data_IF_245564247803
#
_entry.id   IF_245564247803
#
_cell.length_a   1.000
_cell.length_b   1.000
_cell.length_c   1.000
_cell.angle_alpha   90.00
_cell.angle_beta   90.00
_cell.angle_gamma   90.00
#
_symmetry.space_group_name_H-M   'P 1'
#
loop_
_entity.id
_entity.type
_entity.pdbx_description
1 polymer ?
#
# COMPACT_ATOMS: atom_id res chain seq x y z
N UNK A 1 1.01 54.16 -25.23
CA UNK A 1 0.55 52.71 -25.84
C UNK A 1 1.62 52.20 -25.13
N UNK A 2 2.61 52.06 -25.01
CA UNK A 2 3.41 51.09 -24.12
C UNK A 2 3.14 50.56 -23.18
N UNK A 3 2.70 51.76 -22.20
CA UNK A 3 2.39 51.21 -20.54
C UNK A 3 0.94 50.32 -20.66
N UNK A 4 -0.01 50.62 -21.36
CA UNK A 4 -1.05 50.42 -21.93
C UNK A 4 -1.37 48.90 -21.97
N UNK A 5 -0.28 48.43 -23.39
CA UNK A 5 0.15 46.80 -23.35
C UNK A 5 0.70 45.82 -22.37
N UNK A 6 1.38 46.59 -22.15
CA UNK A 6 1.83 46.09 -20.17
C UNK A 6 0.84 45.71 -19.30
N UNK A 7 -0.18 46.71 -19.03
CA UNK A 7 -1.17 46.31 -18.46
C UNK A 7 -2.20 44.91 -19.14
N UNK A 8 -2.13 45.58 -20.38
CA UNK A 8 -3.36 44.19 -20.98
C UNK A 8 -2.69 42.65 -20.94
N UNK A 9 -1.19 42.93 -21.02
CA UNK A 9 -0.51 41.83 -20.97
C UNK A 9 -0.67 40.74 -19.44
N UNK A 10 -0.12 41.73 -18.39
CA UNK A 10 -0.20 41.59 -17.37
C UNK A 10 -1.64 40.89 -16.66
N UNK A 11 -2.81 41.39 -17.15
CA UNK A 11 -4.16 40.82 -17.04
C UNK A 11 -4.55 39.96 -17.79
N UNK A 12 -4.08 39.32 -19.05
CA UNK A 12 -4.14 38.30 -19.72
C UNK A 12 -3.59 37.23 -19.37
N UNK A 13 -2.30 37.09 -18.40
CA UNK A 13 -2.15 36.37 -17.64
C UNK A 13 -2.31 35.91 -16.47
N UNK A 14 -3.02 36.79 -15.53
CA UNK A 14 -3.76 36.90 -14.53
C UNK A 14 -5.20 35.76 -14.75
N UNK A 15 -5.66 36.02 -15.74
CA UNK A 15 -6.78 36.00 -15.81
C UNK A 15 -6.55 33.99 -16.54
N UNK A 16 -5.42 34.08 -16.95
CA UNK A 16 -5.34 32.42 -17.87
C UNK A 16 -4.75 31.79 -16.56
N UNK A 17 -4.11 32.25 -15.57
CA UNK A 17 -3.57 31.68 -14.36
C UNK A 17 -4.86 31.08 -13.43
N UNK A 18 -5.95 32.50 -13.29
CA UNK A 18 -7.54 31.74 -12.69
C UNK A 18 -7.96 30.81 -13.30
N UNK A 19 -8.40 31.08 -14.47
CA UNK A 19 -9.34 30.06 -15.09
C UNK A 19 -8.61 28.29 -15.14
N UNK A 20 -6.95 28.35 -15.73
CA UNK A 20 -6.51 26.96 -16.26
C UNK A 20 -7.35 26.18 -15.51
N UNK A 21 -7.51 26.12 -13.97
CA UNK A 21 -8.16 24.66 -13.76
C UNK A 21 -9.36 24.36 -13.80
N UNK A 22 -10.35 24.97 -13.97
CA UNK A 22 -11.40 25.03 -14.80
C UNK A 22 -11.61 24.97 -16.16
N UNK A 23 -10.91 25.11 -16.90
CA UNK A 23 -10.65 25.13 -18.57
C UNK A 23 -11.29 23.53 -19.02
N UNK A 24 -11.19 22.67 -18.61
CA UNK A 24 -11.55 21.26 -18.63
C UNK A 24 -12.89 21.20 -18.82
N UNK A 25 -13.78 21.81 -17.85
CA UNK A 25 -15.18 21.72 -17.70
C UNK A 25 -15.51 22.75 -18.09
N UNK A 26 -15.41 24.09 -17.97
CA UNK A 26 -15.89 25.72 -19.06
C UNK A 26 -15.57 24.61 -20.62
N UNK A 27 -14.88 24.39 -20.99
CA UNK A 27 -15.08 23.85 -22.74
C UNK A 27 -16.20 22.58 -22.64
N UNK A 28 -16.32 21.80 -21.97
CA UNK A 28 -17.35 20.52 -21.68
C UNK A 28 -18.40 21.34 -21.40
N UNK A 29 -18.88 22.06 -20.37
CA UNK A 29 -20.04 22.64 -20.71
C UNK A 29 -21.77 22.14 -20.21
N UNK A 30 -21.28 20.64 -19.55
CA UNK A 30 -22.34 19.77 -19.28
C UNK A 30 -22.42 19.99 -17.85
N UNK A 31 -23.83 19.44 -17.30
CA UNK A 31 -24.46 19.66 -15.85
C UNK A 31 -23.06 19.03 -14.76
N UNK A 32 -22.61 17.67 -15.69
CA UNK A 32 -21.76 16.25 -15.27
C UNK A 32 -20.05 17.55 -14.68
N UNK A 33 -19.66 17.81 -15.94
CA UNK A 33 -18.82 18.64 -15.95
C UNK A 33 -18.76 19.95 -15.00
N UNK A 34 -19.54 20.46 -14.57
CA UNK A 34 -20.16 21.84 -13.49
C UNK A 34 -19.94 20.94 -12.15
N UNK A 35 -20.56 19.99 -11.83
CA UNK A 35 -20.63 18.69 -10.58
C UNK A 35 -19.11 18.42 -10.25
N UNK A 36 -18.60 17.97 -11.12
CA UNK A 36 -16.96 17.60 -11.14
C UNK A 36 -16.28 18.80 -10.83
N UNK A 37 -16.07 19.78 -11.61
CA UNK A 37 -15.63 21.47 -11.27
C UNK A 37 -15.49 21.40 -9.84
N UNK A 38 -17.01 21.87 -9.06
CA UNK A 38 -17.62 22.11 -7.55
C UNK A 38 -16.22 21.67 -6.80
N UNK A 39 -16.16 20.03 -7.29
CA UNK A 39 -15.56 19.19 -6.45
C UNK A 39 -14.10 19.46 -6.28
N UNK A 40 -13.54 19.95 -7.36
CA UNK A 40 -11.92 20.02 -7.94
C UNK A 40 -11.52 21.71 -7.01
N UNK A 41 -12.58 22.92 -7.83
CA UNK A 41 -11.74 23.98 -7.71
C UNK A 41 -12.79 24.61 -6.55
N UNK A 42 -13.88 24.17 -5.77
CA UNK A 42 -14.77 24.42 -4.61
C UNK A 42 -16.03 25.44 -5.63
N UNK A 43 -17.30 25.50 -5.34
CA UNK A 43 -18.57 26.10 -5.58
C UNK A 43 -18.28 27.08 -5.48
N UNK A 44 -17.83 27.90 -4.86
CA UNK A 44 -17.24 29.46 -5.28
C UNK A 44 -16.48 29.88 -6.55
N UNK A 45 -15.37 29.53 -6.39
CA UNK A 45 -14.57 29.59 -7.36
C UNK A 45 -15.01 29.09 -8.40
N UNK A 46 -15.71 28.23 -8.95
CA UNK A 46 -16.38 27.80 -9.98
C UNK A 46 -17.09 28.55 -10.22
N UNK A 47 -18.03 28.93 -10.17
CA UNK A 47 -19.06 30.21 -10.60
C UNK A 47 -18.90 31.38 -10.76
N UNK A 48 -17.71 31.72 -9.80
CA UNK A 48 -16.85 32.91 -10.66
C UNK A 48 -15.84 32.52 -11.97
N UNK A 49 -14.82 31.63 -11.88
CA UNK A 49 -14.04 31.33 -13.43
C UNK A 49 -15.02 31.28 -14.64
N UNK A 50 -16.20 30.76 -14.08
CA UNK A 50 -17.36 30.60 -14.80
C UNK A 50 -18.19 31.83 -15.39
N UNK A 51 -18.55 32.99 -14.60
CA UNK A 51 -18.50 34.02 -14.66
C UNK A 51 -17.90 35.05 -15.68
N UNK A 52 -16.90 34.74 -15.62
CA UNK A 52 -15.22 35.22 -16.30
C UNK A 52 -15.29 34.85 -17.32
N UNK A 53 -15.06 33.00 -17.76
CA UNK A 53 -15.34 32.49 -18.72
C UNK A 53 -16.43 32.79 -19.89
N UNK A 54 -17.78 32.92 -18.98
CA UNK A 54 -18.73 33.86 -20.25
C UNK A 54 -18.58 35.36 -20.75
N UNK A 55 -17.92 35.79 -19.75
CA UNK A 55 -17.74 37.10 -20.37
C UNK A 55 -16.45 37.65 -21.51
N UNK A 56 -15.57 36.59 -21.50
CA UNK A 56 -14.72 36.49 -22.24
C UNK A 56 -15.07 35.80 -23.62
N UNK A 57 -15.87 34.97 -23.79
CA UNK A 57 -16.91 33.82 -24.93
C UNK A 57 -17.82 34.76 -24.95
N UNK A 58 -18.53 35.59 -24.52
CA UNK A 58 -19.66 36.51 -25.10
C UNK A 58 -19.19 37.57 -26.26
N UNK A 59 -17.68 37.40 -26.98
CA UNK A 59 -17.65 38.60 -27.88
C UNK A 59 -17.46 37.72 -29.13
N UNK A 60 -17.81 36.21 -28.74
CA UNK A 60 -17.87 35.16 -30.28
C UNK A 60 -16.62 34.38 -31.27
N UNK A 61 -15.18 34.94 -30.39
CA UNK A 61 -14.39 34.22 -30.37
C UNK A 61 -13.68 33.07 -30.50
N UNK A 62 -13.78 32.52 -31.81
CA UNK A 62 -13.85 31.06 -32.33
C UNK A 62 -12.41 30.37 -31.85
N UNK A 63 -11.36 30.99 -31.95
CA UNK A 63 -10.27 30.84 -32.02
C UNK A 63 -9.62 31.03 -30.36
N UNK A 64 -10.46 31.40 -29.56
CA UNK A 64 -9.80 31.26 -27.99
C UNK A 64 -10.69 30.23 -27.52
N UNK A 65 -11.85 29.55 -27.92
CA UNK A 65 -12.41 28.28 -27.94
C UNK A 65 -11.42 27.15 -28.25
N UNK A 66 -11.30 27.26 -29.79
CA UNK A 66 -9.97 26.07 -29.77
C UNK A 66 -9.09 26.42 -29.08
N UNK A 67 -8.04 27.15 -28.63
CA UNK A 67 -6.94 27.04 -27.84
C UNK A 67 -7.60 26.67 -26.64
N UNK A 68 -8.74 26.39 -25.85
CA UNK A 68 -9.01 26.19 -24.83
C UNK A 68 -9.32 24.56 -25.14
N UNK A 69 -9.77 24.49 -25.74
CA UNK A 69 -10.14 23.35 -26.18
C UNK A 69 -8.69 22.48 -26.51
N UNK A 70 -7.30 22.96 -26.92
CA UNK A 70 -6.10 22.21 -27.26
C UNK A 70 -5.44 22.22 -25.51
N UNK A 71 -5.76 23.08 -24.36
CA UNK A 71 -5.46 23.01 -23.47
C UNK A 71 -6.18 22.04 -22.39
N UNK A 72 -7.67 21.68 -22.81
CA UNK A 72 -8.02 20.09 -22.42
C UNK A 72 -6.76 19.06 -22.39
N UNK A 73 -6.79 18.96 -24.12
CA UNK A 73 -6.11 17.34 -24.41
C UNK A 73 -4.44 17.69 -23.90
N UNK A 74 -4.12 18.80 -23.81
CA UNK A 74 -2.64 18.63 -23.19
C UNK A 74 -2.75 20.18 -22.10
N UNK A 75 -2.93 20.16 -21.05
CA UNK A 75 -3.25 21.10 -19.55
C UNK A 75 -1.68 21.47 -19.44
N UNK A 76 -0.79 20.65 -19.22
CA UNK A 76 0.36 20.39 -18.38
C UNK A 76 1.78 21.42 -19.80
N UNK A 77 1.40 21.76 -21.19
CA UNK A 77 2.21 21.73 -22.22
C UNK A 77 1.85 23.39 -21.98
N UNK A 78 3.44 23.87 -22.17
CA UNK A 78 4.05 25.59 -21.75
C UNK A 78 3.84 26.06 -23.14
N UNK A 79 3.75 25.17 -24.32
CA UNK A 79 3.23 25.93 -25.73
C UNK A 79 1.86 25.99 -25.94
N UNK A 80 0.91 25.34 -25.85
CA UNK A 80 -0.44 24.95 -25.57
C UNK A 80 -0.70 26.59 -24.47
N UNK A 81 -0.15 26.33 -23.37
CA UNK A 81 -0.93 27.74 -22.52
C UNK A 81 -0.49 28.54 -22.83
N UNK A 82 1.27 28.99 -23.98
CA UNK A 82 1.30 30.48 -24.35
C UNK A 82 0.19 30.40 -25.94
N UNK A 83 -0.05 29.61 -26.17
CA UNK A 83 -1.01 29.85 -27.36
C UNK A 83 -2.45 30.87 -26.81
N UNK A 84 -3.19 29.78 -25.75
CA UNK A 84 -4.06 30.25 -25.13
C UNK A 84 -4.26 31.46 -24.45
N UNK A 85 -2.77 31.84 -23.67
CA UNK A 85 -2.43 33.19 -22.85
C UNK A 85 -2.39 34.17 -24.59
N UNK A 86 -2.00 33.67 -25.77
CA UNK A 86 -1.94 34.73 -26.28
C UNK A 86 -3.09 34.79 -27.69
N UNK A 87 -3.71 34.34 -27.54
CA UNK A 87 -5.38 34.13 -27.77
C UNK A 87 -6.41 35.61 -26.87
N UNK A 88 -6.08 35.34 -25.40
CA UNK A 88 -7.00 35.96 -24.47
C UNK A 88 -6.06 37.49 -24.57
N UNK A 89 -4.84 37.46 -25.38
CA UNK A 89 -4.06 39.13 -25.06
C UNK A 89 -4.73 39.43 -26.22
N UNK A 90 -5.16 38.87 -27.43
CA UNK A 90 -5.52 39.54 -28.76
C UNK A 90 -6.59 39.73 -28.71
N UNK A 91 -7.76 39.17 -27.96
CA UNK A 91 -8.87 39.40 -27.81
C UNK A 91 -9.13 40.75 -26.57
N UNK A 92 -8.18 40.98 -25.81
CA UNK A 92 -8.15 42.24 -25.20
C UNK A 92 -7.62 43.11 -25.55
N UNK A 93 -6.36 42.95 -26.29
CA UNK A 93 -6.50 44.69 -27.35
C UNK A 93 -7.24 45.14 -28.42
N UNK A 94 -8.21 43.83 -28.93
CA UNK A 94 -9.53 44.25 -29.66
C UNK A 94 -10.92 44.76 -29.08
N UNK A 95 -10.56 44.65 -28.21
CA UNK A 95 -12.01 44.65 -27.08
C UNK A 95 -11.23 45.84 -25.71
N UNK A 96 -11.24 47.14 -25.96
CA UNK A 96 -11.34 48.60 -24.42
C UNK A 96 -12.11 47.57 -23.69
N UNK A 97 -13.67 47.80 -23.71
CA UNK A 97 -14.69 47.47 -22.89
C UNK A 97 -14.11 46.43 -22.10
N UNK A 98 -13.82 45.34 -23.08
CA UNK A 98 -13.91 43.83 -22.26
C UNK A 98 -12.77 44.32 -21.24
N UNK A 99 -11.94 44.95 -21.77
CA UNK A 99 -10.65 45.29 -20.62
C UNK A 99 -11.34 45.94 -19.62
N UNK A 100 -12.13 46.77 -19.14
CA UNK A 100 -12.36 47.56 -18.55
C UNK A 100 -13.48 46.62 -17.14
N UNK A 101 -14.19 46.12 -18.29
CA UNK A 101 -15.35 44.93 -17.53
C UNK A 101 -14.22 43.77 -17.13
N UNK A 102 -13.53 43.70 -17.46
CA UNK A 102 -12.64 42.16 -16.73
C UNK A 102 -11.47 43.02 -15.85
N UNK A 103 -10.92 43.85 -16.07
CA UNK A 103 -10.15 44.33 -14.87
C UNK A 103 -10.79 44.65 -13.91
N UNK A 104 -12.70 45.26 -13.72
CA UNK A 104 -13.09 45.83 -12.62
C UNK A 104 -13.73 44.57 -11.78
N UNK A 105 -13.89 43.24 -12.94
CA UNK A 105 -14.08 41.40 -12.33
C UNK A 105 -13.27 41.06 -11.72
N UNK A 106 -11.94 41.48 -12.21
CA UNK A 106 -10.67 41.20 -11.22
C UNK A 106 -9.96 41.87 -10.65
N UNK A 107 -10.38 42.69 -10.45
CA UNK A 107 -10.15 43.88 -8.95
C UNK A 107 -11.01 43.22 -8.13
N UNK A 108 -12.45 42.78 -8.08
CA UNK A 108 -13.29 42.93 -7.21
C UNK A 108 -12.88 41.86 -5.76
N UNK A 109 -12.86 42.74 -4.88
CA UNK A 109 -11.63 42.00 -3.56
C UNK A 109 -12.45 40.93 -3.47
N UNK A 110 -13.53 40.04 -3.19
CA UNK A 110 -14.01 38.51 -3.00
C UNK A 110 -12.74 37.47 -3.84
N UNK A 111 -13.16 38.57 -5.47
CA UNK A 111 -12.09 37.18 -6.93
C UNK A 111 -10.47 37.54 -6.09
N UNK A 112 -9.56 38.44 -5.52
CA UNK A 112 -8.53 38.51 -5.09
C UNK A 112 -8.36 37.68 -3.81
N UNK A 113 -9.27 37.50 -3.44
CA UNK A 113 -9.18 36.53 -2.09
C UNK A 113 -9.23 35.03 -2.40
N UNK A 114 -10.17 34.88 -3.38
CA UNK A 114 -10.27 33.65 -3.70
C UNK A 114 -8.99 33.16 -4.85
N UNK A 115 -8.38 33.95 -5.20
CA UNK A 115 -7.09 34.07 -6.04
C UNK A 115 -5.82 33.32 -4.98
N UNK A 116 -5.96 34.19 -3.58
CA UNK A 116 -4.67 34.05 -3.15
C UNK A 116 -5.04 32.58 -2.18
N UNK A 117 -5.78 32.49 -1.55
CA UNK A 117 -6.32 30.86 -1.42
C UNK A 117 -5.74 30.12 -1.92
N UNK A 118 -6.57 30.08 -3.34
CA UNK A 118 -6.39 28.50 -4.34
C UNK A 118 -4.46 28.53 -4.83
N UNK A 119 -3.76 29.68 -5.07
CA UNK A 119 -2.40 29.60 -5.34
C UNK A 119 -1.74 29.14 -4.29
N UNK A 120 -2.19 29.50 -2.96
CA UNK A 120 -1.41 29.28 -1.44
C UNK A 120 -1.28 27.57 -1.65
N UNK A 121 -2.31 26.58 -2.02
CA UNK A 121 -3.01 25.61 -2.02
C UNK A 121 -2.08 25.00 -3.51
N UNK A 122 -2.40 25.36 -4.46
CA UNK A 122 -1.37 25.01 -5.29
C UNK A 122 0.54 24.88 -4.82
N UNK A 123 1.10 26.15 -4.30
CA UNK A 123 2.08 25.99 -4.33
C UNK A 123 2.89 25.14 -3.04
N UNK A 124 1.84 24.71 -2.10
CA UNK A 124 1.31 23.56 -1.13
C UNK A 124 1.79 22.40 -1.56
N UNK A 125 0.81 22.01 -2.40
CA UNK A 125 0.33 20.80 -3.54
C UNK A 125 1.74 20.53 -4.50
N UNK A 126 2.19 21.44 -5.00
CA UNK A 126 3.42 20.82 -5.72
C UNK A 126 4.68 20.80 -4.82
N UNK A 127 4.86 21.80 -3.63
CA UNK A 127 6.09 21.23 -2.54
C UNK A 127 5.68 20.03 -1.87
N UNK A 128 4.60 19.25 -2.27
CA UNK A 128 4.13 17.92 -1.77
C UNK A 128 4.65 16.93 -2.47
N UNK A 129 4.25 17.35 -3.71
CA UNK A 129 4.56 16.28 -5.06
C UNK A 129 6.00 16.29 -5.19
N UNK A 130 6.40 17.00 -4.88
CA UNK A 130 8.25 17.43 -4.50
C UNK A 130 8.72 16.38 -3.83
N UNK A 131 8.32 16.78 -2.56
CA UNK A 131 8.73 16.07 -1.84
C UNK A 131 8.60 14.59 -1.63
N UNK A 132 7.38 14.15 -2.40
CA UNK A 132 7.02 12.61 -1.86
C UNK A 132 7.97 12.76 -3.38
N UNK A 133 8.32 12.49 -4.18
CA UNK A 133 9.06 12.04 -5.45
C UNK A 133 10.41 12.00 -4.83
N UNK A 134 10.79 12.83 -4.18
CA UNK A 134 12.26 13.08 -3.74
C UNK A 134 12.43 11.75 -2.71
N UNK A 135 11.45 11.67 -1.85
CA UNK A 135 11.20 10.94 -0.95
C UNK A 135 11.59 9.14 -1.45
N UNK A 136 10.60 9.21 -2.57
CA UNK A 136 10.40 7.73 -3.38
C UNK A 136 11.93 7.38 -3.64
N UNK A 137 12.48 8.61 -4.63
CA UNK A 137 14.26 8.42 -5.27
C UNK A 137 15.27 8.15 -3.59
N UNK A 138 15.07 8.37 -2.89
CA UNK A 138 16.08 7.92 -1.96
C UNK A 138 15.75 6.91 -1.66
N UNK A 139 14.58 6.47 -1.34
CA UNK A 139 13.85 4.84 -1.55
C UNK A 139 14.27 4.28 -2.22
N UNK A 140 14.19 4.24 -3.29
CA UNK A 140 14.72 3.16 -4.48
C UNK A 140 16.03 3.04 -4.13
N UNK A 141 17.28 4.11 -4.06
CA UNK A 141 18.36 4.06 -3.26
C UNK A 141 18.64 3.08 -2.72
N UNK A 142 18.30 3.45 -1.65
CA UNK A 142 18.77 2.48 -0.68
C UNK A 142 18.68 1.02 -1.29
N UNK A 143 17.46 0.70 -1.61
CA UNK A 143 16.90 -0.90 -2.02
C UNK A 143 18.29 -1.11 -2.97
N UNK A 144 18.98 0.00 -3.67
CA UNK A 144 19.57 -0.75 -4.83
C UNK A 144 21.07 -0.40 -4.24
N UNK A 145 21.34 0.01 -2.97
CA UNK A 145 22.49 0.18 -1.94
C UNK A 145 22.44 -1.30 -1.18
N UNK A 146 21.32 -1.78 -1.20
CA UNK A 146 21.51 -3.78 -0.43
C UNK A 146 21.67 -4.56 -1.25
N UNK A 147 20.87 -3.98 -2.51
CA UNK A 147 20.85 -5.27 -3.79
C UNK A 147 22.58 -5.62 -4.55
N UNK A 148 22.83 -3.97 -3.78
CA UNK A 148 24.48 -3.84 -4.78
C UNK A 148 25.31 -4.60 -3.63
N UNK A 149 25.17 -4.76 -2.34
CA UNK A 149 25.74 -5.54 -1.63
C UNK A 149 25.60 -6.81 -1.70
N UNK A 150 24.57 -7.20 -1.97
CA UNK A 150 24.20 -8.63 -1.76
C UNK A 150 24.94 -9.05 -3.08
N UNK A 151 25.23 -8.33 -4.46
CA UNK A 151 25.75 -8.55 -5.49
C UNK A 151 26.90 -9.12 -5.26
N UNK A 152 27.91 -8.01 -4.59
CA UNK A 152 29.34 -7.94 -4.19
C UNK A 152 29.56 -9.04 -3.56
N UNK A 153 28.81 -9.60 -2.43
CA UNK A 153 29.35 -11.15 -2.20
C UNK A 153 28.86 -11.95 -3.15
N UNK A 154 28.48 -11.92 -3.71
CA UNK A 154 28.21 -13.25 -5.10
C UNK A 154 29.35 -13.34 -5.92
N UNK A 155 29.56 -11.89 -6.49
CA UNK A 155 30.42 -11.95 -7.00
C UNK A 155 32.52 -11.99 -6.49
N UNK A 156 32.38 -11.82 -5.43
CA UNK A 156 34.11 -12.24 -4.65
C UNK A 156 34.05 -13.52 -4.35
N UNK A 157 32.64 -14.52 -3.96
CA UNK A 157 32.37 -16.33 -4.07
C UNK A 157 33.13 -16.61 -5.72
N UNK A 158 32.16 -16.03 -6.31
CA UNK A 158 32.81 -16.41 -8.00
C UNK A 158 34.06 -16.16 -8.28
N UNK A 159 34.60 -15.30 -7.90
CA UNK A 159 36.59 -14.93 -7.91
C UNK A 159 37.02 -16.10 -7.30
N UNK A 160 36.35 -16.82 -5.97
CA UNK A 160 37.23 -17.75 -5.22
C UNK A 160 37.46 -19.21 -5.39
N UNK A 161 36.31 -19.35 -6.34
CA UNK A 161 36.09 -20.58 -7.07
C UNK A 161 36.98 -20.98 -8.24
N UNK A 162 37.51 -19.95 -8.85
CA UNK A 162 38.33 -20.41 -10.23
C UNK A 162 39.10 -21.75 -10.00
N UNK A 163 39.04 -23.03 -10.85
CA UNK A 163 40.07 -23.80 -10.87
C UNK A 163 41.33 -23.69 -10.99
N UNK A 164 42.22 -24.11 -10.44
CA UNK A 164 43.40 -24.58 -10.62
C UNK A 164 43.30 -26.05 -11.15
N UNK A 165 43.74 -26.37 -12.16
CA UNK A 165 44.33 -27.43 -12.94
C UNK A 165 43.17 -28.86 -13.32
N UNK A 166 42.84 -28.79 -14.70
CA UNK A 166 43.97 -30.17 -15.40
C UNK A 166 43.32 -29.76 -16.51
N UNK A 167 44.28 -30.16 -17.65
CA UNK A 167 44.87 -30.04 -18.77
C UNK A 167 43.74 -30.24 -20.42
N UNK A 168 43.73 -29.73 -21.28
CA UNK A 168 43.35 -30.15 -22.35
C UNK A 168 44.20 -31.10 -22.95
N UNK A 169 43.07 -32.22 -23.31
CA UNK A 169 43.77 -32.33 -24.74
C UNK A 169 42.96 -32.52 -26.05
N UNK A 170 43.32 -31.95 -27.09
CA UNK A 170 42.38 -31.35 -28.50
C UNK A 170 42.14 -32.51 -29.10
N UNK A 171 41.44 -32.92 -30.46
CA UNK A 171 41.20 -33.25 -31.97
C UNK A 171 39.76 -33.14 -31.96
N UNK A 172 38.88 -33.12 -33.11
CA UNK A 172 39.23 -32.29 -34.47
C UNK A 172 38.16 -32.13 -35.16
N UNK A 173 38.33 -30.99 -36.57
CA UNK A 173 37.57 -30.63 -37.19
C UNK A 173 37.02 -31.64 -38.14
N UNK A 174 36.32 -31.25 -39.33
CA UNK A 174 34.88 -30.15 -39.30
C UNK A 174 34.18 -31.16 -40.62
N UNK A 175 32.72 -29.48 -40.28
CA UNK A 175 31.80 -30.11 -41.80
C UNK A 175 30.84 -31.27 -42.22
N UNK A 176 29.85 -30.80 -42.36
CA UNK A 176 29.18 -30.69 -43.50
C UNK A 176 27.46 -30.48 -43.32
N UNK A 177 26.93 -29.49 -44.40
CA UNK A 177 25.73 -28.72 -43.92
C UNK A 177 24.67 -29.66 -44.96
N UNK A 178 23.53 -28.79 -45.48
CA UNK A 178 22.45 -29.09 -46.01
C UNK A 178 21.15 -29.65 -45.00
N UNK A 179 20.03 -28.84 -44.87
CA UNK A 179 19.19 -27.88 -45.34
C UNK A 179 17.95 -28.30 -45.60
N UNK A 180 16.67 -27.91 -45.21
CA UNK A 180 15.12 -27.73 -45.69
C UNK A 180 14.63 -26.85 -45.23
N UNK A 181 14.28 -26.23 -46.42
CA UNK A 181 13.44 -25.20 -45.70
C UNK A 181 11.67 -25.25 -45.50
N UNK A 182 10.80 -24.90 -44.84
CA UNK A 182 9.34 -24.67 -44.99
C UNK A 182 8.72 -24.11 -43.81
N UNK A 183 8.52 -22.66 -44.21
CA UNK A 183 7.73 -22.09 -43.69
C UNK A 183 6.07 -22.50 -42.92
N UNK A 184 5.63 -22.07 -42.14
CA UNK A 184 4.04 -21.77 -41.81
C UNK A 184 2.76 -22.23 -42.72
N UNK A 185 1.86 -23.12 -41.59
CA UNK A 185 0.27 -23.08 -41.59
C UNK A 185 -0.01 -23.15 -40.77
N UNK A 186 -0.79 -21.97 -40.58
CA UNK A 186 -1.68 -21.63 -39.84
C UNK A 186 -2.77 -22.61 -38.70
N UNK A 187 -2.49 -23.50 -38.34
CA UNK A 187 -3.11 -23.61 -37.23
C UNK A 187 -2.60 -23.62 -35.56
N UNK A 188 -1.64 -22.57 -35.26
CA UNK A 188 -0.87 -22.33 -33.47
C UNK A 188 -1.57 -20.70 -33.19
N UNK A 189 -2.24 -19.73 -33.56
CA UNK A 189 -2.59 -18.66 -33.49
C UNK A 189 -4.02 -18.61 -33.03
N UNK A 190 -4.45 -19.78 -31.86
CA UNK A 190 -6.04 -19.32 -31.68
C UNK A 190 -6.07 -19.78 -30.15
N UNK A 191 -4.96 -19.95 -29.27
CA UNK A 191 -4.79 -19.96 -27.72
C UNK A 191 -4.65 -18.30 -26.76
N UNK A 192 -4.61 -17.38 -28.10
CA UNK A 192 -4.42 -15.40 -26.96
C UNK A 192 -5.55 -14.90 -27.59
N UNK A 193 -6.26 -15.84 -27.62
CA UNK A 193 -8.15 -14.20 -27.89
C UNK A 193 -9.14 -14.90 -27.33
N UNK A 194 -9.19 -15.82 -25.89
CA UNK A 194 -10.24 -15.20 -24.88
C UNK A 194 -10.03 -14.82 -23.34
N UNK A 195 -8.94 -14.03 -23.72
CA UNK A 195 -9.38 -12.96 -22.06
C UNK A 195 -9.42 -11.67 -22.31
N UNK A 196 -10.19 -11.16 -23.49
CA UNK A 196 -10.62 -9.79 -23.35
C UNK A 196 -12.03 -10.17 -23.49
N UNK A 197 -12.58 -9.72 -21.90
CA UNK A 197 -13.77 -8.82 -21.57
C UNK A 197 -14.32 -9.22 -20.39
N UNK A 198 -13.83 -8.32 -19.69
CA UNK A 198 -14.35 -7.82 -18.15
C UNK A 198 -12.90 -7.54 -17.52
N UNK A 199 -12.47 -5.76 -17.44
CA UNK A 199 -12.48 -4.99 -16.45
C UNK A 199 -12.43 -3.76 -17.43
N UNK A 200 -13.42 -3.07 -17.94
CA UNK A 200 -13.51 -1.78 -18.01
C UNK A 200 -13.55 -1.39 -16.27
N UNK A 201 -12.46 -1.09 -16.01
CA UNK A 201 -12.67 0.07 -14.44
C UNK A 201 -12.13 1.39 -15.09
N UNK A 202 -12.74 2.57 -14.76
CA UNK A 202 -12.35 3.91 -15.20
C UNK A 202 -10.91 4.11 -14.53
N UNK A 203 -9.78 4.70 -15.13
CA UNK A 203 -8.48 5.12 -14.51
C UNK A 203 -8.78 6.12 -13.76
N UNK A 204 -8.85 5.85 -12.17
CA UNK A 204 -8.36 6.79 -11.14
C UNK A 204 -6.73 7.10 -12.21
N UNK A 205 -6.45 8.50 -12.06
CA UNK A 205 -5.33 8.72 -12.93
C UNK A 205 -4.32 9.18 -11.28
N UNK A 206 -4.68 9.33 -10.47
CA UNK A 206 -4.19 9.34 -9.10
C UNK A 206 -3.56 7.91 -8.49
N UNK A 207 -4.27 6.77 -8.81
CA UNK A 207 -3.61 5.47 -8.18
C UNK A 207 -2.97 4.98 -9.51
N UNK A 208 -3.09 4.87 -10.78
CA UNK A 208 -1.59 4.93 -11.17
C UNK A 208 -0.94 5.09 -11.35
N UNK A 209 -0.30 6.43 -10.49
CA UNK A 209 0.99 6.98 -10.44
C UNK A 209 1.55 6.40 -8.74
N UNK A 210 0.74 5.80 -7.98
CA UNK A 210 0.83 5.19 -6.70
C UNK A 210 1.42 3.32 -7.01
N UNK A 211 0.51 3.28 -7.93
CA UNK A 211 0.53 1.73 -8.22
C UNK A 211 1.88 1.61 -9.60
N UNK A 212 2.76 2.39 -9.76
CA UNK A 212 3.62 2.52 -10.83
C UNK A 212 4.96 2.24 -9.76
N UNK A 213 4.75 3.38 -8.18
CA UNK A 213 6.05 3.38 -7.80
C UNK A 213 6.03 2.63 -6.58
N UNK A 214 5.27 1.61 -6.10
CA UNK A 214 4.88 -0.06 -5.48
C UNK A 214 5.58 -0.42 -6.51
N UNK A 215 5.25 -0.64 -7.84
CA UNK A 215 6.15 -1.90 -8.36
C UNK A 215 7.52 -1.59 -8.55
N UNK A 216 8.00 -0.36 -8.42
CA UNK A 216 9.58 -0.14 -8.14
C UNK A 216 10.19 -0.96 -7.14
N UNK A 217 9.44 0.12 -6.16
CA UNK A 217 10.05 -0.31 -5.09
C UNK A 217 10.13 -2.54 -4.96
N UNK A 218 8.75 -2.89 -5.16
CA UNK A 218 8.66 -4.10 -5.26
C UNK A 218 9.81 -4.99 -6.38
N UNK A 219 10.08 -4.53 -7.18
CA UNK A 219 10.56 -5.59 -8.27
C UNK A 219 12.38 -5.36 -7.11
N UNK A 220 12.80 -4.38 -6.68
CA UNK A 220 14.32 -4.34 -6.10
C UNK A 220 14.29 -5.17 -4.71
N UNK A 221 12.66 -5.57 -4.10
CA UNK A 221 12.75 -6.09 -3.37
C UNK A 221 12.42 -7.68 -3.72
N UNK A 222 12.08 -8.02 -4.78
CA UNK A 222 12.02 -9.52 -5.14
C UNK A 222 13.50 -9.70 -5.74
N UNK A 223 14.28 -8.59 -6.54
CA UNK A 223 15.80 -8.92 -6.96
C UNK A 223 16.68 -9.28 -5.48
N UNK A 224 16.59 -8.40 -4.02
CA UNK A 224 17.12 -8.83 -2.58
C UNK A 224 16.79 -10.15 -2.43
N UNK A 225 15.17 -11.06 -2.63
CA UNK A 225 15.05 -12.93 -2.10
C UNK A 225 15.87 -12.84 -2.92
N UNK A 226 15.78 -13.40 -4.31
CA UNK A 226 16.53 -13.49 -5.55
C UNK A 226 18.34 -14.25 -4.95
N UNK A 227 18.96 -12.96 -4.60
CA UNK A 227 20.38 -12.66 -4.12
C UNK A 227 20.70 -13.33 -2.84
N UNK A 228 19.99 -13.18 -1.84
CA UNK A 228 19.24 -14.17 -0.96
C UNK A 228 19.69 -15.21 -0.80
N UNK A 229 18.45 -15.82 -1.49
CA UNK A 229 18.13 -17.37 -2.02
C UNK A 229 20.02 -17.71 -2.46
N UNK A 230 20.77 -16.88 -3.76
CA UNK A 230 21.73 -17.68 -3.58
C UNK A 230 22.79 -18.01 -2.74
N UNK A 231 23.26 -16.40 -2.03
CA UNK A 231 23.93 -16.37 -0.66
C UNK A 231 23.67 -17.53 -0.10
N UNK A 232 22.21 -17.98 0.37
CA UNK A 232 21.97 -19.28 1.47
C UNK A 232 22.47 -20.63 1.42
N UNK A 233 22.99 -20.60 -0.04
CA UNK A 233 23.72 -22.11 -0.65
C UNK A 233 24.92 -21.79 -0.63
N UNK A 234 26.02 -21.14 -0.31
CA UNK A 234 27.22 -20.45 0.04
C UNK A 234 27.61 -21.33 1.15
N UNK A 235 28.86 -22.04 0.91
CA UNK A 235 29.77 -22.72 2.42
C UNK A 235 29.75 -21.88 3.52
N UNK A 236 29.55 -23.09 4.70
CA UNK A 236 29.58 -22.11 6.30
C UNK A 236 30.24 -21.31 6.91
N UNK A 237 31.40 -21.18 6.40
CA UNK A 237 32.08 -19.83 7.08
C UNK A 237 31.98 -18.57 6.30
N UNK A 238 32.09 -18.72 5.30
CA UNK A 238 31.80 -17.56 4.19
C UNK A 238 30.18 -16.82 4.79
N UNK A 239 29.54 -17.79 4.51
CA UNK A 239 28.06 -17.31 4.78
C UNK A 239 27.79 -16.35 6.38
N UNK A 240 28.37 -16.68 7.21
CA UNK A 240 28.20 -16.19 8.48
C UNK A 240 29.00 -15.03 8.28
N UNK A 241 29.53 -14.34 7.88
CA UNK A 241 30.67 -13.19 7.75
C UNK A 241 29.66 -12.23 6.89
N UNK A 242 28.82 -12.60 6.01
CA UNK A 242 28.30 -11.72 4.45
C UNK A 242 26.85 -11.59 5.20
N UNK A 243 26.48 -12.72 6.04
CA UNK A 243 24.80 -12.29 6.85
C UNK A 243 25.21 -11.43 7.84
N UNK A 244 26.19 -10.96 9.05
CA UNK A 244 26.73 -10.04 9.76
C UNK A 244 27.04 -8.87 8.83
N UNK A 245 27.42 -8.25 8.00
CA UNK A 245 27.08 -7.56 7.43
C UNK A 245 25.78 -6.76 6.47
N UNK A 246 24.97 -7.94 6.08
CA UNK A 246 23.91 -7.46 5.52
C UNK A 246 22.56 -7.29 6.61
N UNK A 247 22.86 -7.75 8.03
CA UNK A 247 22.00 -7.21 8.70
C UNK A 247 22.53 -5.50 9.20
N UNK A 248 23.77 -5.66 9.81
CA UNK A 248 24.53 -4.10 9.97
C UNK A 248 23.94 -3.16 9.08
N UNK A 249 23.91 -3.48 7.68
CA UNK A 249 23.29 -2.61 6.80
C UNK A 249 21.80 -2.71 6.92
N UNK A 250 21.14 -3.53 6.96
CA UNK A 250 19.72 -3.78 7.10
C UNK A 250 19.34 -2.49 8.24
N UNK A 251 19.96 -2.82 9.54
CA UNK A 251 19.57 -2.02 10.83
C UNK A 251 20.02 -0.68 10.90
N UNK A 252 20.63 -0.04 9.79
CA UNK A 252 21.12 1.34 9.41
C UNK A 252 20.10 1.75 8.42
N UNK A 253 19.13 0.75 7.77
CA UNK A 253 18.49 1.44 7.00
C UNK A 253 17.55 2.72 7.57
N UNK A 254 17.16 4.17 6.73
CA UNK A 254 16.97 5.30 7.72
C UNK A 254 14.96 4.79 7.67
N UNK A 255 14.78 4.43 6.33
CA UNK A 255 12.87 3.94 6.40
C UNK A 255 12.85 2.95 7.07
N UNK A 256 11.43 3.01 8.09
CA UNK A 256 11.57 1.97 8.93
C UNK A 256 10.74 0.59 7.83
N UNK A 257 9.82 0.64 6.77
CA UNK A 257 9.17 -0.66 6.26
C UNK A 257 10.24 -1.05 5.45
N UNK A 258 11.48 -0.15 5.20
CA UNK A 258 12.25 -1.02 4.22
C UNK A 258 13.64 -1.60 4.98
N UNK A 259 13.94 -1.18 6.27
CA UNK A 259 14.58 -1.52 7.05
C UNK A 259 13.75 -3.26 7.63
N UNK A 260 12.82 -2.79 8.12
CA UNK A 260 11.72 -4.23 8.13
C UNK A 260 11.88 -4.82 7.30
N UNK A 261 11.70 -4.51 5.92
CA UNK A 261 12.01 -5.83 4.69
C UNK A 261 12.90 -6.32 4.99
N UNK A 262 13.95 -5.46 4.93
CA UNK A 262 15.68 -6.37 4.53
C UNK A 262 16.16 -6.99 6.23
N UNK A 263 15.44 -6.69 6.95
CA UNK A 263 15.90 -7.53 8.11
C UNK A 263 14.94 -8.38 8.31
N UNK A 264 13.81 -8.74 7.79
CA UNK A 264 12.82 -9.72 7.74
C UNK A 264 13.18 -11.00 6.61
N UNK A 265 14.26 -10.64 5.19
CA UNK A 265 14.75 -11.15 4.57
C UNK A 265 16.22 -11.54 5.14
N UNK A 266 16.84 -10.94 5.84
CA UNK A 266 18.07 -10.95 6.11
C UNK A 266 17.73 -12.90 7.22
N UNK A 267 16.78 -12.45 7.48
CA UNK A 267 16.67 -13.67 8.87
C UNK A 267 16.30 -14.99 8.27
N UNK A 268 15.17 -15.23 7.42
CA UNK A 268 15.09 -15.58 6.27
C UNK A 268 15.95 -17.20 5.95
N UNK A 269 17.31 -16.18 5.98
CA UNK A 269 18.43 -17.14 5.46
C UNK A 269 19.06 -17.34 6.36
N UNK A 270 18.91 -17.59 7.53
CA UNK A 270 20.20 -18.08 8.84
C UNK A 270 19.55 -18.90 9.35
N UNK A 271 21.05 -19.33 9.70
CA UNK A 271 20.88 -21.48 10.05
C UNK A 271 22.02 -20.93 11.61
N UNK A 272 21.47 -21.64 12.63
CA UNK A 272 22.27 -22.08 13.47
C UNK A 272 22.44 -20.55 14.81
N UNK A 273 23.00 -20.56 15.86
CA UNK A 273 23.35 -20.09 16.93
C UNK A 273 23.31 -18.29 16.41
N UNK A 274 23.88 -18.13 15.49
CA UNK A 274 24.28 -16.68 15.49
C UNK A 274 22.80 -16.17 14.66
N UNK A 275 21.57 -17.09 14.46
CA UNK A 275 20.04 -16.57 14.15
C UNK A 275 19.28 -15.87 15.58
N UNK A 276 19.67 -16.56 16.56
CA UNK A 276 18.87 -15.67 17.82
C UNK A 276 19.16 -14.53 17.83
N UNK A 277 20.82 -14.00 18.06
CA UNK A 277 21.43 -12.87 17.98
C UNK A 277 21.35 -11.86 16.50
N UNK A 278 20.64 -12.58 15.55
CA UNK A 278 20.12 -11.83 14.49
C UNK A 278 18.42 -11.59 14.52
N UNK A 279 18.27 -12.12 15.46
CA UNK A 279 17.00 -11.50 15.49
C UNK A 279 16.76 -10.74 16.54
N UNK A 280 17.26 -11.03 17.55
CA UNK A 280 17.51 -9.62 18.52
C UNK A 280 18.02 -8.20 18.17
N UNK A 281 18.69 -8.36 17.34
CA UNK A 281 19.48 -7.23 16.53
C UNK A 281 18.18 -6.74 15.21
N UNK A 282 17.23 -7.52 14.99
CA UNK A 282 16.03 -7.37 14.06
C UNK A 282 15.02 -6.29 15.53
N UNK A 283 14.65 -7.34 16.28
CA UNK A 283 13.93 -6.70 17.58
C UNK A 283 14.11 -5.40 17.78
N UNK A 284 15.18 -5.11 18.14
CA UNK A 284 15.73 -3.53 18.68
C UNK A 284 15.99 -2.83 17.58
N UNK A 285 16.39 -3.31 15.82
CA UNK A 285 16.15 -2.36 15.03
C UNK A 285 14.50 -1.86 14.52
N UNK A 286 13.50 -3.03 15.00
CA UNK A 286 11.99 -2.62 15.19
C UNK A 286 11.88 -2.13 16.05
N UNK A 287 12.44 -1.35 17.33
CA UNK A 287 11.97 -0.12 18.44
C UNK A 287 12.49 0.66 17.88
N UNK A 288 13.19 1.35 16.88
CA UNK A 288 13.47 2.09 16.90
C UNK A 288 12.63 2.91 15.48
N UNK A 289 11.40 1.85 14.72
CA UNK A 289 10.93 2.49 13.77
C UNK A 289 9.61 3.15 14.36
N UNK A 290 9.32 4.61 13.97
CA UNK A 290 8.41 5.66 14.44
C UNK A 290 7.14 5.28 14.03
N UNK A 291 6.45 4.67 12.55
CA UNK A 291 5.18 3.95 12.31
C UNK A 291 5.20 2.98 12.54
N UNK A 292 3.84 2.53 13.30
CA UNK A 292 3.49 1.41 14.57
C UNK A 292 3.38 0.55 13.73
N UNK A 293 2.70 0.69 12.15
CA UNK A 293 2.47 -0.51 10.96
C UNK A 293 3.80 -0.84 10.82
N UNK A 294 4.60 -0.39 10.26
CA UNK A 294 5.88 -0.59 9.58
C UNK A 294 6.46 -2.03 11.11
N UNK A 295 6.51 -1.11 11.96
CA UNK A 295 6.95 -1.78 13.21
C UNK A 295 6.19 -3.37 13.17
N UNK A 296 4.87 -3.35 13.31
CA UNK A 296 4.20 -4.55 13.72
C UNK A 296 4.49 -5.37 12.40
N UNK A 297 4.67 -4.65 10.98
CA UNK A 297 5.18 -5.58 9.96
C UNK A 297 6.00 -6.23 10.41
N UNK A 298 7.94 -5.81 10.77
CA UNK A 298 8.63 -6.34 11.04
C UNK A 298 8.41 -7.72 12.27
N UNK A 299 7.65 -7.67 13.83
CA UNK A 299 7.04 -8.07 14.63
C UNK A 299 6.25 -9.68 14.35
N UNK A 300 5.69 -9.33 13.27
CA UNK A 300 4.75 -10.17 12.81
C UNK A 300 5.68 -11.02 11.83
N UNK A 301 6.82 -10.39 10.80
CA UNK A 301 7.71 -11.50 9.75
C UNK A 301 8.71 -12.36 10.27
N UNK A 302 9.02 -12.23 12.05
CA UNK A 302 9.65 -12.90 12.58
C UNK A 302 9.41 -14.56 13.65
N UNK A 303 8.19 -14.83 13.74
CA UNK A 303 7.92 -15.95 13.97
C UNK A 303 8.07 -17.37 13.10
N UNK A 304 7.71 -16.88 11.76
CA UNK A 304 8.34 -18.41 11.30
C UNK A 304 9.70 -18.76 11.48
N UNK A 305 10.38 -17.90 12.01
CA UNK A 305 11.68 -18.26 12.26
C UNK A 305 12.60 -18.58 13.33
N UNK A 306 11.48 -18.19 14.43
CA UNK A 306 12.01 -18.54 15.67
C UNK A 306 11.93 -20.11 16.04
N UNK A 307 13.61 -20.69 16.14
CA UNK A 307 13.18 -22.27 16.55
C UNK A 307 14.81 -22.34 17.36
N UNK A 308 14.86 -23.31 18.13
CA UNK A 308 15.90 -24.01 18.87
C UNK A 308 15.88 -23.58 20.12
N UNK A 309 17.28 -22.95 20.87
CA UNK A 309 17.30 -22.67 22.35
C UNK A 309 16.95 -20.91 22.03
N UNK A 310 15.97 -20.80 23.41
CA UNK A 310 15.96 -18.75 23.28
C UNK A 310 14.91 -18.76 22.27
N UNK A 311 14.33 -19.33 21.75
CA UNK A 311 12.73 -19.48 20.80
C UNK A 311 11.66 -18.50 21.90
N UNK A 312 11.12 -19.07 23.55
CA UNK A 312 10.71 -18.59 23.72
C UNK A 312 11.27 -17.23 24.45
N UNK A 313 12.33 -16.78 24.97
CA UNK A 313 12.95 -15.36 25.12
C UNK A 313 12.46 -14.49 24.02
N UNK A 314 12.92 -14.94 22.65
CA UNK A 314 12.59 -13.83 21.83
C UNK A 314 10.92 -14.07 21.32
N UNK A 315 9.99 -14.93 21.67
CA UNK A 315 8.63 -14.59 21.97
C UNK A 315 8.10 -13.76 22.75
N UNK A 316 8.34 -13.92 23.85
CA UNK A 316 8.70 -12.85 24.95
C UNK A 316 8.81 -11.23 25.16
N UNK A 317 10.02 -11.39 24.45
CA UNK A 317 10.57 -9.85 23.47
C UNK A 317 9.67 -9.07 22.64
N UNK A 318 8.93 -9.98 21.91
CA UNK A 318 7.36 -9.81 20.80
C UNK A 318 6.36 -9.08 21.46
N UNK A 319 6.29 -9.58 22.24
CA UNK A 319 4.81 -9.50 23.42
C UNK A 319 5.32 -8.44 24.21
N UNK A 320 6.17 -8.28 24.73
CA UNK A 320 6.82 -7.49 25.24
C UNK A 320 6.82 -5.63 24.24
N UNK A 321 7.85 -5.56 23.66
CA UNK A 321 7.33 -4.67 22.57
C UNK A 321 5.69 -4.50 21.91
N UNK A 322 5.21 -5.36 21.88
CA UNK A 322 4.10 -5.40 21.04
C UNK A 322 2.93 -4.34 21.94
N UNK A 323 3.38 -4.65 23.65
CA UNK A 323 2.20 -3.98 24.65
C UNK A 323 2.21 -2.53 24.63
N UNK A 324 3.32 -1.99 23.80
CA UNK A 324 3.78 -0.37 23.75
C UNK A 324 3.13 0.09 22.41
N UNK A 325 2.78 -0.67 21.80
CA UNK A 325 2.24 -0.66 20.08
C UNK A 325 0.60 0.40 20.91
N UNK A 326 0.15 1.96 20.07
CA UNK A 326 -0.89 2.34 20.21
C UNK A 326 -2.23 1.95 19.15
N UNK A 327 -2.05 1.69 18.41
CA UNK A 327 -3.25 0.65 17.83
C UNK A 327 -3.05 -0.88 17.83
N UNK A 328 -4.91 -0.71 17.96
CA UNK A 328 -5.55 -2.37 18.47
C UNK A 328 -5.10 -3.61 17.26
N UNK A 329 -5.14 -3.00 16.16
CA UNK A 329 -5.16 -3.93 14.88
C UNK A 329 -3.81 -3.97 14.74
N UNK A 330 -2.51 -3.66 15.22
CA UNK A 330 -0.82 -3.87 14.84
C UNK A 330 -0.64 -5.02 16.17
N UNK A 331 -1.43 -4.79 17.30
CA UNK A 331 -1.37 -6.04 18.30
C UNK A 331 -2.16 -7.11 17.91
N UNK A 332 -2.98 -7.04 17.25
CA UNK A 332 -3.88 -8.39 17.29
C UNK A 332 -3.19 -9.22 15.73
N UNK A 333 -2.49 -8.24 15.11
CA UNK A 333 -1.60 -8.89 13.51
C UNK A 333 -0.65 -9.64 14.53
N UNK A 334 0.37 -8.95 15.41
CA UNK A 334 1.43 -9.61 15.88
C UNK A 334 1.08 -10.81 16.89
N UNK A 335 -0.04 -10.38 17.57
CA UNK A 335 -0.50 -12.11 18.18
C UNK A 335 -0.89 -12.73 17.18
N UNK A 336 -1.81 -12.63 16.16
CA UNK A 336 -2.50 -14.15 15.62
C UNK A 336 -1.10 -14.67 14.54
N UNK A 337 0.03 -13.50 14.30
CA UNK A 337 1.41 -14.14 13.80
C UNK A 337 2.00 -15.23 14.43
N UNK A 338 2.34 -14.95 16.05
CA UNK A 338 2.92 -15.96 16.81
C UNK A 338 2.22 -16.73 17.15
N UNK A 339 0.93 -17.07 17.59
CA UNK A 339 -0.26 -18.17 18.11
C UNK A 339 0.40 -19.67 17.50
N UNK A 340 0.32 -19.80 16.08
CA UNK A 340 1.21 -20.70 15.67
C UNK A 340 2.31 -21.13 16.07
N UNK A 341 3.13 -20.46 16.41
CA UNK A 341 4.83 -20.67 17.18
C UNK A 341 4.21 -20.97 18.94
N UNK A 342 3.24 -21.14 19.28
CA UNK A 342 3.20 -21.74 20.78
C UNK A 342 3.77 -23.18 21.05
N UNK A 343 3.32 -23.88 20.12
CA UNK A 343 2.60 -25.62 19.84
C UNK A 343 3.73 -25.51 20.60
N UNK A 344 3.62 -26.76 21.63
CA UNK A 344 4.93 -26.94 22.81
C UNK A 344 5.60 -26.22 23.22
N UNK A 345 5.25 -24.89 23.44
CA UNK A 345 5.51 -24.36 24.93
C UNK A 345 4.30 -24.59 25.64
N UNK A 346 5.03 -25.25 26.59
CA UNK A 346 4.37 -25.35 28.30
C UNK A 346 4.93 -23.78 29.68
N UNK A 347 5.50 -22.93 28.81
CA UNK A 347 5.75 -21.78 29.46
C UNK A 347 4.58 -21.09 29.89
N UNK A 348 3.66 -21.02 30.82
CA UNK A 348 2.98 -20.18 31.69
C UNK A 348 3.04 -17.83 31.26
N UNK A 349 4.45 -18.42 31.40
CA UNK A 349 5.08 -16.63 31.86
C UNK A 349 4.65 -16.04 30.16
N UNK A 350 5.05 -17.36 29.14
CA UNK A 350 4.37 -16.78 27.29
C UNK A 350 2.79 -16.65 27.34
N UNK A 351 2.33 -17.50 28.15
CA UNK A 351 0.57 -17.06 27.84
C UNK A 351 0.21 -15.88 28.52
N UNK A 352 0.55 -15.60 29.75
CA UNK A 352 0.25 -14.50 30.66
C UNK A 352 0.37 -13.40 29.72
N UNK A 353 1.75 -13.22 28.62
CA UNK A 353 2.16 -11.69 27.87
C UNK A 353 1.31 -11.88 26.82
N UNK A 354 0.96 -13.27 26.16
CA UNK A 354 0.00 -13.11 25.16
C UNK A 354 -1.56 -12.44 25.57
N UNK A 355 -2.00 -13.06 27.05
CA UNK A 355 -2.73 -12.60 27.29
C UNK A 355 -2.81 -11.04 27.51
N UNK A 356 -1.89 -10.39 28.27
CA UNK A 356 -1.65 -8.94 28.95
C UNK A 356 -2.02 -8.39 27.53
N UNK A 357 -1.09 -8.91 26.10
CA UNK A 357 -1.49 -8.27 24.74
C UNK A 357 -2.89 -8.26 24.63
N UNK A 358 -4.05 -9.19 24.22
CA UNK A 358 -5.02 -9.37 24.49
C UNK A 358 -5.92 -7.98 24.78
N UNK A 359 -5.61 -8.14 26.19
CA UNK A 359 -6.18 -7.13 27.23
C UNK A 359 -6.34 -5.83 26.49
N UNK A 360 -4.76 -5.48 25.79
CA UNK A 360 -5.30 -4.00 25.25
C UNK A 360 -4.98 -3.90 24.40
N UNK A 361 -5.93 -4.96 23.46
CA UNK A 361 -6.28 -4.61 22.16
C UNK A 361 -8.02 -3.77 22.01
N UNK A 362 -8.11 -2.82 21.38
CA UNK A 362 -9.48 -1.90 21.02
C UNK A 362 -10.40 -2.75 20.82
N UNK A 363 -10.43 -3.33 19.82
CA UNK A 363 -11.54 -4.12 19.07
C UNK A 363 -11.78 -5.59 20.34
N UNK A 364 -13.40 -5.58 20.94
CA UNK A 364 -13.78 -6.46 21.61
C UNK A 364 -13.85 -7.69 20.40
N UNK A 365 -14.48 -7.63 18.98
CA UNK A 365 -14.86 -8.56 18.45
C UNK A 365 -13.17 -9.01 18.25
N UNK A 366 -11.98 -8.16 17.59
CA UNK A 366 -10.70 -9.26 17.91
C UNK A 366 -10.09 -9.36 18.77
N UNK A 367 -10.69 -9.05 20.14
CA UNK A 367 -10.09 -10.04 21.30
C UNK A 367 -11.16 -11.29 21.36
N UNK A 368 -11.87 -11.58 21.24
CA UNK A 368 -12.82 -12.37 21.06
C UNK A 368 -11.81 -13.54 19.91
N UNK A 369 -11.51 -12.82 19.00
CA UNK A 369 -10.97 -13.72 17.72
C UNK A 369 -9.37 -14.07 18.65
N UNK A 370 -9.01 -13.48 19.02
CA UNK A 370 -7.81 -13.52 19.82
C UNK A 370 -7.37 -14.45 20.67
N UNK A 371 -8.55 -14.45 21.80
CA UNK A 371 -8.12 -15.52 22.71
C UNK A 371 -8.93 -16.80 22.54
N UNK A 372 -10.06 -17.04 21.57
CA UNK A 372 -10.13 -18.22 20.48
C UNK A 372 -9.06 -18.97 20.08
N UNK A 373 -8.16 -18.27 19.50
CA UNK A 373 -6.43 -18.62 18.64
C UNK A 373 -5.62 -19.12 20.22
N UNK A 374 -5.75 -18.77 21.28
CA UNK A 374 -4.71 -19.19 21.97
C UNK A 374 -5.54 -20.45 23.07
N UNK A 375 -6.64 -20.80 22.50
CA UNK A 375 -7.67 -21.81 23.44
C UNK A 375 -6.70 -23.20 23.51
N UNK A 376 -6.32 -23.52 21.85
CA UNK A 376 -5.34 -24.88 21.70
C UNK A 376 -4.39 -25.15 22.31
N UNK A 377 -3.59 -23.66 23.16
CA UNK A 377 -2.25 -23.63 23.66
C UNK A 377 -2.68 -23.84 25.34
N UNK A 378 -3.91 -23.77 25.83
CA UNK A 378 -3.74 -23.56 27.23
C UNK A 378 -3.94 -25.07 27.95
N UNK A 379 -3.74 -24.79 29.29
CA UNK A 379 -4.09 -26.30 30.49
C UNK A 379 -5.42 -26.08 30.07
N UNK A 380 -6.36 -27.07 31.17
CA UNK A 380 -7.34 -27.53 30.80
C UNK A 380 -8.30 -26.41 31.94
N UNK A 381 -7.67 -26.47 32.77
CA UNK A 381 -8.29 -24.83 34.00
C UNK A 381 -8.08 -23.46 32.97
N UNK A 382 -7.54 -22.97 32.72
CA UNK A 382 -7.42 -21.93 32.05
C UNK A 382 -8.38 -21.97 30.80
N UNK A 383 -8.05 -22.75 29.99
CA UNK A 383 -9.52 -23.23 28.69
C UNK A 383 -10.42 -22.69 29.03
N UNK A 384 -11.18 -23.14 30.19
CA UNK A 384 -12.12 -22.97 30.33
C UNK A 384 -12.57 -21.58 30.69
N UNK A 385 -11.49 -20.93 31.76
CA UNK A 385 -11.89 -19.94 31.96
C UNK A 385 -11.91 -18.82 30.45
N UNK A 386 -10.43 -19.13 29.60
CA UNK A 386 -10.88 -18.22 29.00
C UNK A 386 -11.94 -18.78 27.64
N UNK A 387 -12.20 -19.57 27.41
CA UNK A 387 -13.66 -19.99 26.40
C UNK A 387 -14.77 -19.16 27.62
N UNK A 388 -15.27 -19.17 28.78
CA UNK A 388 -15.93 -18.22 29.38
C UNK A 388 -16.21 -16.75 28.50
N UNK A 389 -14.59 -16.06 29.27
CA UNK A 389 -14.12 -14.75 28.68
C UNK A 389 -14.44 -14.26 27.11
N UNK A 390 -14.15 -15.35 26.26
CA UNK A 390 -14.45 -15.07 25.09
C UNK A 390 -15.91 -15.19 24.43
N UNK A 391 -16.89 -16.34 24.83
CA UNK A 391 -18.05 -16.15 24.81
C UNK A 391 -19.07 -14.88 25.37
N UNK A 392 -18.56 -14.51 26.96
CA UNK A 392 -19.12 -13.26 27.26
C UNK A 392 -18.71 -12.21 26.32
N UNK A 393 -17.21 -12.28 25.63
CA UNK A 393 -17.27 -10.99 24.97
C UNK A 393 -17.97 -10.75 23.44
N UNK A 394 -18.22 -12.03 22.63
CA UNK A 394 -18.77 -12.47 21.77
C UNK A 394 -20.30 -11.82 21.85
N UNK A 395 -21.04 -12.40 22.94
CA UNK A 395 -22.45 -11.93 23.43
C UNK A 395 -22.60 -10.64 23.41
N UNK A 396 -21.46 -9.77 24.23
CA UNK A 396 -21.46 -8.51 24.55
C UNK A 396 -21.17 -7.56 23.68
N UNK A 397 -20.84 -7.88 22.50
CA UNK A 397 -20.44 -7.05 21.12
C UNK A 397 -21.65 -5.69 21.25
N UNK A 398 -21.21 -4.82 20.87
CA UNK A 398 -21.97 -3.76 20.61
C UNK A 398 -22.68 -3.78 19.63
N UNK A 399 -22.16 -4.05 18.35
CA UNK A 399 -22.86 -4.28 17.12
C UNK A 399 -23.32 -5.87 17.32
N UNK A 400 -24.65 -6.14 17.18
CA UNK A 400 -25.38 -7.45 17.02
C UNK A 400 -25.27 -7.61 16.20
N UNK A 401 -24.70 -7.41 14.76
CA UNK A 401 -24.55 -8.32 13.76
C UNK A 401 -23.41 -8.92 13.29
N UNK A 402 -22.19 -8.41 14.48
CA UNK A 402 -20.97 -9.11 14.34
C UNK A 402 -21.08 -10.08 15.14
N UNK A 403 -21.83 -10.45 16.37
CA UNK A 403 -22.11 -11.38 17.35
C UNK A 403 -22.01 -12.82 16.87
N UNK A 404 -22.88 -13.52 15.74
CA UNK A 404 -22.77 -14.40 15.04
C UNK A 404 -21.06 -14.96 14.67
N UNK A 405 -20.51 -13.94 13.74
CA UNK A 405 -19.29 -14.30 13.56
C UNK A 405 -18.42 -14.73 14.33
N UNK A 406 -18.40 -13.14 15.34
CA UNK A 406 -17.50 -13.89 16.55
C UNK A 406 -17.73 -15.32 17.20
N UNK A 407 -18.91 -15.27 17.65
CA UNK A 407 -19.39 -16.84 18.03
C UNK A 407 -18.74 -17.49 17.23
N UNK A 408 -18.46 -17.76 16.08
CA UNK A 408 -18.18 -19.06 15.17
C UNK A 408 -16.74 -19.23 15.60
N UNK A 409 -15.80 -18.13 16.05
CA UNK A 409 -14.17 -18.47 16.37
C UNK A 409 -14.28 -19.22 17.49
N UNK A 410 -15.44 -19.39 18.54
CA UNK A 410 -15.34 -20.25 20.03
C UNK A 410 -15.87 -21.42 19.62
N UNK A 411 -16.65 -21.34 18.75
CA UNK A 411 -17.31 -22.84 18.57
C UNK A 411 -16.49 -24.19 18.42
N UNK A 412 -15.55 -24.42 17.61
CA UNK A 412 -14.73 -25.17 17.82
C UNK A 412 -13.82 -25.75 18.44
N UNK A 413 -14.20 -25.04 19.45
CA UNK A 413 -13.45 -25.57 21.25
C UNK A 413 -14.56 -25.16 21.92
N UNK A 414 -15.44 -25.44 22.08
CA UNK A 414 -16.69 -26.15 22.67
C UNK A 414 -16.92 -27.99 23.07
N UNK A 415 -17.05 -28.57 23.96
CA UNK A 415 -17.59 -29.68 23.96
C UNK A 415 -19.28 -30.08 23.55
N UNK A 416 -19.61 -30.83 23.76
CA UNK A 416 -21.65 -30.83 23.48
C UNK A 416 -21.29 -31.28 24.88
N UNK A 417 -22.90 -30.85 25.54
CA UNK A 417 -23.96 -30.43 24.67
C UNK A 417 -23.83 -28.76 24.30
N UNK A 418 -22.77 -28.37 25.25
CA UNK A 418 -22.72 -26.91 24.93
C UNK A 418 -22.58 -26.07 23.34
N UNK A 419 -21.70 -27.05 22.75
CA UNK A 419 -21.04 -26.24 21.05
C UNK A 419 -23.28 -26.21 20.60
N UNK A 420 -23.66 -27.19 20.67
CA UNK A 420 -24.70 -26.79 20.24
C UNK A 420 -25.81 -26.06 20.24
N UNK A 421 -26.11 -25.44 21.64
CA UNK A 421 -26.61 -24.35 22.50
C UNK A 421 -26.36 -23.42 22.01
N UNK A 422 -25.20 -22.78 21.83
CA UNK A 422 -23.97 -21.93 21.44
C UNK A 422 -24.67 -21.44 20.18
N UNK A 423 -24.17 -22.42 19.02
CA UNK A 423 -24.49 -22.68 17.93
C UNK A 423 -25.71 -22.48 17.28
N UNK A 424 -26.74 -22.75 18.20
CA UNK A 424 -28.15 -22.64 17.84
C UNK A 424 -28.51 -20.75 18.20
N UNK A 425 -27.90 -20.80 19.22
CA UNK A 425 -28.18 -18.80 19.49
C UNK A 425 -27.49 -18.43 18.52
N UNK A 426 -26.68 -18.43 17.75
CA UNK A 426 -25.75 -18.01 17.26
C UNK A 426 -26.55 -17.96 15.80
N UNK A 427 -27.15 -18.90 15.07
CA UNK A 427 -28.17 -19.21 14.22
C UNK A 427 -29.37 -18.32 14.60
N UNK A 428 -29.79 -18.04 15.55
CA UNK A 428 -31.32 -17.53 15.66
C UNK A 428 -30.63 -16.07 15.42
N UNK A 429 -29.05 -15.23 16.29
CA UNK A 429 -29.01 -14.09 15.85
C UNK A 429 -28.41 -13.92 14.71
N UNK A 430 -28.17 -14.36 13.76
CA UNK A 430 -27.96 -14.35 12.27
C UNK A 430 -28.80 -14.25 11.62
N UNK A 431 -30.06 -14.90 11.90
CA UNK A 431 -31.44 -15.33 11.32
C UNK A 431 -32.23 -13.13 11.64
N UNK A 432 -31.80 -12.84 12.64
CA UNK A 432 -32.40 -11.70 12.83
C UNK A 432 -31.76 -10.27 12.50
N UNK A 433 -30.45 -10.67 11.61
CA UNK A 433 -30.02 -9.60 11.17
C UNK A 433 -30.88 -9.04 10.07
N UNK A 434 -31.32 -7.38 9.91
CA UNK A 434 -31.63 -7.06 8.99
C UNK A 434 -31.10 -6.33 7.44
N UNK A 435 -29.81 -6.47 7.57
CA UNK A 435 -28.97 -6.49 6.29
C UNK A 435 -29.06 -8.03 5.46
N UNK A 436 -29.55 -8.37 4.11
CA UNK A 436 -29.13 -9.53 3.78
C UNK A 436 -27.64 -9.63 3.44
N UNK A 437 -27.40 -8.53 3.49
CA UNK A 437 -25.62 -8.81 3.06
C UNK A 437 -24.98 -9.37 4.38
N UNK A 438 -24.88 -8.35 5.63
CA UNK A 438 -23.89 -8.85 6.80
C UNK A 438 -24.89 -10.06 7.30
N UNK A 439 -26.35 -10.73 6.55
CA UNK A 439 -27.00 -11.89 7.40
C UNK A 439 -26.19 -12.71 6.60
N UNK A 440 -26.19 -13.16 5.02
CA UNK A 440 -24.95 -13.86 4.48
C UNK A 440 -23.64 -13.62 5.10
N UNK A 441 -23.07 -12.95 5.49
CA UNK A 441 -21.84 -12.91 6.00
C UNK A 441 -21.73 -13.83 7.56
N UNK A 442 -22.94 -13.19 8.27
CA UNK A 442 -22.72 -14.58 9.42
C UNK A 442 -23.56 -15.82 9.60
N UNK A 443 -24.16 -16.09 8.31
CA UNK A 443 -24.40 -17.30 8.35
C UNK A 443 -23.51 -18.23 7.31
N UNK A 444 -22.70 -17.89 6.50
CA UNK A 444 -21.39 -18.29 5.77
C UNK A 444 -20.22 -18.46 7.11
N UNK A 445 -20.18 -17.50 7.84
CA UNK A 445 -19.20 -18.18 9.15
C UNK A 445 -19.53 -19.01 10.01
N UNK A 446 -21.09 -19.63 10.19
CA UNK A 446 -21.28 -20.72 10.36
C UNK A 446 -21.39 -21.93 10.03
N UNK A 447 -22.19 -22.20 8.58
CA UNK A 447 -21.74 -23.32 7.42
C UNK A 447 -20.96 -24.31 7.96
N UNK A 448 -19.82 -24.50 8.69
CA UNK A 448 -18.86 -25.04 8.78
C UNK A 448 -19.29 -26.18 9.94
N UNK A 449 -20.30 -25.49 10.85
CA UNK A 449 -20.70 -26.16 11.95
C UNK A 449 -21.82 -26.95 11.51
N UNK A 450 -22.57 -26.22 10.24
CA UNK A 450 -24.18 -26.90 9.93
C UNK A 450 -23.91 -28.57 10.11
N UNK A 451 -22.80 -29.54 9.59
CA UNK A 451 -22.78 -30.52 8.80
C UNK A 451 -22.49 -31.42 10.11
N UNK A 452 -22.12 -30.94 11.41
CA UNK A 452 -21.45 -31.64 12.65
C UNK A 452 -23.00 -31.95 13.59
N UNK A 453 -24.34 -31.42 13.26
CA UNK A 453 -25.62 -31.38 14.16
C UNK A 453 -26.20 -32.78 13.27
N UNK A 454 -26.14 -32.62 12.34
CA UNK A 454 -26.72 -33.57 11.38
C UNK A 454 -26.38 -35.30 11.16
N UNK A 455 -25.47 -35.37 11.89
CA UNK A 455 -24.49 -36.67 12.05
C UNK A 455 -24.63 -37.48 13.07
N UNK A 456 -25.69 -37.12 13.98
CA UNK A 456 -26.49 -37.78 15.11
C UNK A 456 -27.48 -37.86 14.83
#
# INVERSE_FOLDING_TARGET
>A
MRQQNLIIKQLAQKIVNFIEPAIPYLVIGSKKAAEEACKKVGSEVWETEKKLWEKLCSIGDIELKKAAGDMVVAPSDTDVRQVFTQEILKLLEGNPDLVKEVSSFMDYKAVQKLMTEDSSARITKQTLEQSSKQTLLDRTRVLDEFNSLLETFISRENISKSPERYGMPATEKPVTGLGVVGEKSHSDLRIEQIAEIKHIKKPNFEKASAESVDNEIQDRVQKAKALLLLISRLEKPEKDEIIEEILDFASRIQYGDLRSQALSLAVLYLNGPKKAESIEKALESASHIQDENERALVLSSLPPHLKGPGKEELIENIFCSSHHLQYGDTKFQILSSLVPHLYGLKNESIIERALELIEVIFSDYQKVQALSFLIPYLNEQRKEEILEQALQLAFGLKDKDMRPEALSYVLPHLEEPRKEEIFKKALNMASMIKSEFQKAEALSSLDPYIDELEKE
#
